data_IF_996565991225
#
_entry.id   IF_996565991225
#
_cell.length_a   1.000
_cell.length_b   1.000
_cell.length_c   1.000
_cell.angle_alpha   90.00
_cell.angle_beta   90.00
_cell.angle_gamma   90.00
#
_symmetry.space_group_name_H-M   'P 1'
#
loop_
_entity.id
_entity.type
_entity.pdbx_description
1 polymer ?
#
# COMPACT_ATOMS: atom_id res chain seq x y z
N UNK A 1 4.14 25.38 4.31
CA UNK A 1 3.37 24.65 3.12
C UNK A 1 5.33 23.87 2.38
N UNK A 2 5.55 24.47 1.71
CA UNK A 2 6.69 24.40 1.18
C UNK A 2 8.21 23.83 1.78
N UNK A 3 8.49 24.48 2.99
CA UNK A 3 9.68 23.98 3.69
C UNK A 3 9.31 22.66 4.50
N UNK A 4 7.74 22.02 4.94
CA UNK A 4 7.51 21.22 5.49
C UNK A 4 7.72 19.72 4.51
N UNK A 5 7.38 20.25 2.68
CA UNK A 5 7.42 19.49 1.64
C UNK A 5 8.41 18.87 1.41
N UNK A 6 9.90 19.84 1.42
CA UNK A 6 10.63 19.77 1.06
C UNK A 6 11.82 18.56 2.66
N UNK A 7 11.55 18.76 3.64
CA UNK A 7 12.09 17.69 4.75
C UNK A 7 11.31 17.01 4.37
N UNK A 8 10.62 16.27 4.14
CA UNK A 8 9.41 15.35 3.82
C UNK A 8 10.25 14.09 2.98
N UNK A 9 10.60 15.15 1.35
CA UNK A 9 11.58 14.65 0.03
C UNK A 9 12.72 14.51 0.45
N UNK A 10 13.65 15.14 1.31
CA UNK A 10 14.66 15.05 2.45
C UNK A 10 14.75 13.35 3.40
N UNK A 11 13.66 13.17 3.48
CA UNK A 11 13.50 12.12 4.88
C UNK A 11 13.23 11.14 3.90
N UNK A 12 11.89 10.76 2.50
CA UNK A 12 12.61 10.03 1.57
C UNK A 12 13.67 9.59 0.71
N UNK A 13 14.36 10.39 0.22
CA UNK A 13 16.23 10.21 -0.62
C UNK A 13 16.54 9.72 0.28
N UNK A 14 16.50 10.49 1.89
CA UNK A 14 17.41 9.86 2.95
C UNK A 14 17.40 8.25 3.41
N UNK A 15 16.07 7.53 3.28
CA UNK A 15 15.71 6.51 3.31
C UNK A 15 16.24 5.58 2.06
N UNK A 16 15.61 5.98 0.73
CA UNK A 16 15.86 5.39 0.18
C UNK A 16 17.48 5.37 -0.28
N UNK A 17 18.20 6.40 0.37
CA UNK A 17 19.92 6.25 0.44
C UNK A 17 20.67 5.67 1.46
N UNK A 18 19.88 5.14 2.47
CA UNK A 18 20.06 4.01 3.19
C UNK A 18 20.05 2.81 2.76
N UNK A 19 19.08 2.54 2.12
CA UNK A 19 18.66 1.30 1.05
C UNK A 19 19.92 1.37 -0.03
N UNK A 20 19.97 1.73 -1.08
CA UNK A 20 21.51 1.90 -1.39
C UNK A 20 22.52 2.12 -1.08
N UNK A 21 22.83 2.52 0.16
CA UNK A 21 24.24 2.11 1.00
C UNK A 21 24.67 1.22 1.31
N UNK A 22 23.12 0.32 2.12
CA UNK A 22 23.24 -0.70 2.71
C UNK A 22 24.10 -1.76 1.60
N UNK A 23 23.46 -1.60 -0.11
CA UNK A 23 24.33 -2.51 -1.54
C UNK A 23 25.53 -2.50 -1.70
N UNK A 24 26.15 -1.01 -1.29
CA UNK A 24 27.67 -1.09 -1.61
C UNK A 24 28.32 -2.02 -0.34
N UNK A 25 27.75 -1.45 1.09
CA UNK A 25 28.64 -2.42 2.16
C UNK A 25 28.72 -3.77 1.70
N UNK A 26 27.38 -4.24 1.73
CA UNK A 26 27.23 -6.30 1.89
C UNK A 26 27.53 -6.61 0.77
N UNK A 27 27.78 -6.12 -0.41
CA UNK A 27 28.72 -7.04 -1.31
C UNK A 27 30.27 -7.64 -0.79
N UNK A 28 30.42 -6.79 0.27
CA UNK A 28 32.11 -7.15 1.14
C UNK A 28 32.35 -8.36 1.24
N UNK A 29 30.84 -8.95 2.01
CA UNK A 29 31.10 -10.29 2.39
C UNK A 29 30.42 -11.83 1.43
N UNK A 30 31.83 -12.11 0.95
CA UNK A 30 31.58 -13.53 0.17
C UNK A 30 31.24 -14.36 1.29
N UNK A 31 30.70 -15.10 2.11
CA UNK A 31 30.69 -15.93 3.52
C UNK A 31 28.86 -16.82 2.90
N UNK A 32 29.26 -17.76 2.42
CA UNK A 32 28.38 -18.60 2.25
C UNK A 32 27.22 -19.71 2.60
N UNK A 33 26.46 -20.26 2.06
CA UNK A 33 25.11 -20.91 2.37
C UNK A 33 23.56 -20.05 2.96
N UNK A 34 23.65 -18.93 2.31
CA UNK A 34 22.19 -18.16 3.39
C UNK A 34 22.02 -17.40 1.85
N UNK A 35 20.51 -17.43 1.12
CA UNK A 35 19.98 -16.29 0.55
C UNK A 35 19.76 -14.90 1.38
N UNK A 36 20.86 -14.07 0.66
CA UNK A 36 20.64 -12.57 1.34
C UNK A 36 19.65 -12.06 0.98
N UNK A 37 19.00 -12.09 -0.36
CA UNK A 37 17.92 -11.96 -1.12
C UNK A 37 16.91 -12.63 -1.11
N UNK A 38 15.65 -12.24 -1.56
CA UNK A 38 14.42 -12.67 -2.31
C UNK A 38 13.38 -11.79 -2.12
N UNK A 39 12.67 -11.82 -3.56
CA UNK A 39 11.84 -11.48 -3.93
C UNK A 39 10.20 -12.34 -3.87
N UNK A 40 9.32 -11.91 -3.24
CA UNK A 40 7.98 -12.40 -2.97
C UNK A 40 6.91 -11.71 -3.87
N UNK A 41 5.90 -12.22 -3.90
CA UNK A 41 5.22 -12.07 -4.81
C UNK A 41 3.94 -11.72 -3.79
N UNK A 42 3.06 -10.93 -3.78
CA UNK A 42 1.76 -10.55 -2.71
C UNK A 42 0.60 -10.98 -3.16
N UNK A 43 0.10 -11.92 -2.92
CA UNK A 43 -1.34 -12.15 -3.88
C UNK A 43 -1.78 -11.28 -2.82
N UNK A 44 -2.39 -10.19 -3.48
CA UNK A 44 -3.08 -9.00 -3.01
C UNK A 44 -4.39 -9.16 -3.00
N UNK A 45 -5.58 -8.99 -1.98
CA UNK A 45 -6.74 -9.83 -1.87
C UNK A 45 -7.52 -9.21 -3.52
N UNK A 46 -7.73 -10.41 -3.99
CA UNK A 46 -9.46 -9.80 -5.25
C UNK A 46 -10.68 -10.07 -4.29
N UNK A 47 -10.79 -9.15 -2.81
CA UNK A 47 -11.86 -9.16 -2.52
C UNK A 47 -13.28 -8.47 -3.84
N UNK A 48 -13.85 -9.37 -3.89
CA UNK A 48 -15.50 -9.10 -3.89
C UNK A 48 -16.19 -9.31 -2.83
N UNK A 49 -16.34 -8.35 -1.74
CA UNK A 49 -17.30 -8.74 -1.11
C UNK A 49 -18.70 -8.78 -1.10
N UNK A 50 -19.39 -9.91 -1.00
CA UNK A 50 -20.41 -10.01 -1.07
C UNK A 50 -21.89 -9.33 -0.70
N UNK A 51 -21.27 -8.24 0.26
CA UNK A 51 -22.19 -6.96 0.95
C UNK A 51 -21.64 -5.85 0.67
N UNK A 52 -20.32 -5.65 -0.46
CA UNK A 52 -19.89 -4.27 -0.20
C UNK A 52 -19.72 -4.28 -2.09
N UNK A 53 -20.34 -3.59 -3.01
CA UNK A 53 -20.20 -3.57 -4.59
C UNK A 53 -18.40 -3.41 -4.91
N UNK A 54 -17.60 -2.55 -3.84
CA UNK A 54 -16.49 -2.62 -3.92
C UNK A 54 -16.01 -3.52 -4.48
N UNK A 55 -15.06 -3.29 -5.84
CA UNK A 55 -14.06 -4.09 -6.54
C UNK A 55 -12.76 -3.23 -6.40
N UNK A 56 -11.50 -4.30 -6.10
CA UNK A 56 -10.16 -3.74 -5.82
C UNK A 56 -9.51 -5.18 -6.74
N UNK A 57 -8.49 -4.92 -7.72
CA UNK A 57 -7.87 -5.47 -8.21
C UNK A 57 -5.84 -4.72 -8.35
N UNK A 58 -5.42 -6.16 -7.93
CA UNK A 58 -4.39 -4.95 -6.97
C UNK A 58 -3.23 -6.25 -7.37
N UNK A 59 -1.70 -6.22 -7.87
CA UNK A 59 -0.80 -6.12 -7.64
C UNK A 59 0.50 -5.81 -7.33
N UNK A 60 1.33 -6.95 -6.51
CA UNK A 60 2.25 -6.48 -5.39
C UNK A 60 3.40 -7.37 -5.49
N UNK A 61 4.63 -6.53 -5.45
CA UNK A 61 6.30 -6.94 -5.66
C UNK A 61 6.98 -6.83 -3.76
N UNK A 62 7.43 -7.81 -3.14
CA UNK A 62 8.24 -6.67 -2.26
C UNK A 62 9.79 -7.88 -2.79
N UNK A 63 10.86 -6.79 -2.21
CA UNK A 63 12.35 -6.84 -2.50
C UNK A 63 12.48 -6.92 -1.63
N UNK A 64 13.38 -7.98 -0.57
CA UNK A 64 13.91 -8.42 0.64
C UNK A 64 15.08 -8.71 0.62
N UNK A 65 16.12 -7.94 1.77
CA UNK A 65 17.68 -8.36 1.94
C UNK A 65 17.95 -8.69 3.75
N UNK A 66 17.98 -9.54 3.70
CA UNK A 66 18.94 -10.06 5.02
C UNK A 66 20.67 -8.79 5.17
N UNK A 67 20.27 -8.13 6.33
CA UNK A 67 21.43 -7.20 6.61
C UNK A 67 22.45 -7.89 7.75
N UNK A 68 21.84 -8.69 9.01
CA UNK A 68 22.15 -9.54 9.97
C UNK A 68 20.82 -10.72 9.75
N UNK A 69 21.67 -11.45 11.34
CA UNK A 69 21.22 -13.12 11.52
C UNK A 69 19.54 -12.21 11.82
N UNK A 70 18.90 -11.34 12.35
CA UNK A 70 17.75 -10.98 13.11
C UNK A 70 17.81 -9.98 12.13
N UNK A 71 18.38 -9.22 11.23
CA UNK A 71 17.71 -7.97 10.87
C UNK A 71 17.43 -7.80 9.58
N UNK A 72 16.68 -7.45 8.59
CA UNK A 72 16.42 -7.66 7.46
C UNK A 72 15.48 -6.35 6.85
N UNK A 73 16.22 -5.82 5.99
CA UNK A 73 15.45 -4.35 4.65
C UNK A 73 14.59 -5.40 3.61
N UNK A 74 13.27 -4.99 3.79
CA UNK A 74 12.03 -4.63 2.96
C UNK A 74 11.91 -3.93 2.29
N UNK A 75 11.07 -3.76 0.84
CA UNK A 75 10.91 -2.88 -0.24
C UNK A 75 9.38 -3.56 -1.03
N UNK A 76 8.21 -2.70 -0.29
CA UNK A 76 7.16 -3.74 -1.37
C UNK A 76 6.54 -1.90 -2.02
N UNK A 77 6.07 -2.86 -3.11
CA UNK A 77 5.77 -2.04 -4.29
C UNK A 77 4.14 -2.79 -4.63
N UNK A 78 3.10 -2.09 -4.65
CA UNK A 78 1.89 -2.47 -5.54
C UNK A 78 1.43 -1.50 -6.19
N UNK A 79 0.44 -1.69 -6.92
CA UNK A 79 -0.11 -0.89 -8.04
C UNK A 79 -1.35 -1.37 -8.42
N UNK A 80 -2.33 -0.90 -8.52
CA UNK A 80 -3.24 -1.27 -9.44
C UNK A 80 -4.73 -0.17 -9.56
N UNK A 81 -6.29 -0.94 -9.26
CA UNK A 81 -7.39 -0.75 -9.21
C UNK A 81 -7.67 -0.93 -7.15
N UNK A 82 -7.27 0.19 -6.43
CA UNK A 82 -7.87 0.43 -4.87
C UNK A 82 -9.15 0.31 -4.19
N UNK A 83 -10.15 0.67 -5.29
CA UNK A 83 -11.35 1.00 -5.10
C UNK A 83 -11.80 1.55 -5.81
N UNK A 84 -13.15 0.57 -6.67
CA UNK A 84 -14.26 1.00 -7.95
C UNK A 84 -15.52 0.93 -6.87
N UNK A 85 -16.70 1.79 -6.53
CA UNK A 85 -17.81 1.56 -6.58
C UNK A 85 -18.39 2.44 -6.81
N UNK A 86 -20.06 1.93 -7.21
CA UNK A 86 -21.21 2.89 -7.11
C UNK A 86 -22.37 3.27 -5.68
N UNK A 87 -21.84 4.13 -5.52
CA UNK A 87 -23.41 4.62 -4.41
C UNK A 87 -24.43 5.87 -4.52
N UNK A 88 -25.32 4.94 -4.69
CA UNK A 88 -26.74 5.62 -5.36
C UNK A 88 -27.58 6.11 -4.21
N UNK A 89 -27.65 7.70 -4.37
CA UNK A 89 -28.80 8.10 -3.15
C UNK A 89 -29.96 8.50 -4.01
N UNK A 90 -31.33 8.36 -3.43
CA UNK A 90 -32.45 7.91 -3.62
C UNK A 90 -32.85 9.44 -2.75
N UNK A 91 -33.83 9.91 -3.40
CA UNK A 91 -34.86 11.31 -3.22
C UNK A 91 -36.18 11.24 -2.72
N UNK A 92 -36.59 10.70 -2.56
CA UNK A 92 -38.28 10.27 -2.14
C UNK A 92 -39.19 12.08 -1.23
N UNK A 93 -39.42 12.88 -2.04
CA UNK A 93 -39.96 13.88 -1.41
C UNK A 93 -41.16 13.74 -1.10
N UNK A 94 -42.02 13.26 -0.37
CA UNK A 94 -43.24 13.09 0.22
C UNK A 94 -44.27 14.32 -0.07
N UNK A 95 -44.02 15.37 -0.41
CA UNK A 95 -44.49 16.79 -0.76
C UNK A 95 -44.49 17.03 -2.42
N UNK A 96 -45.83 16.92 -2.77
CA UNK A 96 -46.24 16.87 -3.70
C UNK A 96 -45.87 18.17 -5.22
N UNK A 97 -45.18 17.62 -5.96
CA UNK A 97 -44.95 18.35 -6.98
C UNK A 97 -43.44 17.84 -7.38
N UNK A 98 -42.38 17.51 -7.13
CA UNK A 98 -40.97 16.95 -6.97
C UNK A 98 -40.66 15.69 -7.91
N UNK A 99 -41.13 14.77 -7.95
CA UNK A 99 -41.26 13.48 -8.40
C UNK A 99 -39.83 12.72 -7.67
N UNK A 100 -39.38 11.41 -8.01
CA UNK A 100 -38.48 10.76 -7.61
C UNK A 100 -37.17 10.82 -8.28
N UNK A 101 -36.18 10.98 -7.57
CA UNK A 101 -34.80 11.15 -8.58
C UNK A 101 -33.91 10.89 -7.49
N UNK A 102 -32.86 10.57 -8.24
CA UNK A 102 -31.77 9.71 -7.43
C UNK A 102 -30.58 10.62 -7.88
N UNK A 103 -29.07 10.87 -7.02
CA UNK A 103 -28.03 11.33 -7.49
C UNK A 103 -26.99 9.46 -7.93
N UNK A 104 -26.73 9.40 -8.38
CA UNK A 104 -25.60 8.41 -8.48
C UNK A 104 -24.14 8.77 -8.70
N UNK A 105 -23.70 8.07 -7.80
CA UNK A 105 -22.14 8.42 -8.05
C UNK A 105 -21.23 7.11 -8.20
N UNK A 106 -20.44 7.34 -9.36
CA UNK A 106 -19.44 6.29 -9.10
C UNK A 106 -17.88 6.83 -8.69
N UNK A 107 -17.51 6.01 -8.27
CA UNK A 107 -15.67 6.66 -7.93
C UNK A 107 -15.15 5.24 -7.97
N UNK A 108 -13.84 5.83 -8.48
CA UNK A 108 -12.51 4.75 -9.16
C UNK A 108 -11.09 5.42 -8.38
N UNK A 109 -10.45 4.35 -7.97
CA UNK A 109 -9.01 4.92 -7.01
C UNK A 109 -8.24 3.66 -7.94
N UNK A 110 -7.29 4.40 -8.37
CA UNK A 110 -6.18 3.83 -9.67
C UNK A 110 -5.38 4.73 -8.59
N UNK A 111 -3.91 3.79 -8.16
CA UNK A 111 -2.81 4.28 -7.71
C UNK A 111 -1.55 2.94 -7.01
N UNK A 112 -0.49 3.59 -6.88
CA UNK A 112 0.53 2.90 -6.08
C UNK A 112 0.87 2.76 -5.04
N UNK A 113 1.26 1.91 -3.91
CA UNK A 113 1.71 2.29 -2.48
C UNK A 113 3.57 1.77 -2.87
N UNK A 114 4.02 2.72 -2.31
CA UNK A 114 5.74 2.14 -2.17
C UNK A 114 6.05 2.12 -0.46
N UNK A 115 6.25 1.17 0.09
CA UNK A 115 6.48 0.65 1.52
C UNK A 115 7.61 0.07 1.87
N UNK A 116 8.66 1.22 2.03
CA UNK A 116 9.68 0.41 2.58
C UNK A 116 10.03 -0.03 3.58
N UNK A 117 10.71 -0.83 4.43
CA UNK A 117 10.72 -0.99 5.91
C UNK A 117 12.15 -2.35 6.64
N UNK A 118 12.30 -1.77 7.81
CA UNK A 118 13.03 -2.37 8.45
C UNK A 118 12.57 -3.23 9.29
N UNK A 119 12.79 -4.60 9.87
CA UNK A 119 12.33 -5.38 9.84
C UNK A 119 13.14 -6.52 11.05
N UNK A 120 12.89 -6.65 12.69
CA UNK A 120 13.48 -7.40 13.33
C UNK A 120 13.35 -8.76 13.54
N UNK A 121 13.63 -9.51 14.13
CA UNK A 121 13.43 -11.06 14.14
C UNK A 121 13.19 -10.89 15.87
N UNK A 122 12.05 -10.77 16.03
CA UNK A 122 12.08 -11.12 17.42
C UNK A 122 11.85 -12.62 18.46
N UNK A 123 11.29 -13.61 17.45
CA UNK A 123 11.44 -15.10 17.22
C UNK A 123 12.31 -15.74 16.51
N UNK A 124 13.16 -16.36 16.57
CA UNK A 124 13.51 -16.86 14.69
C UNK A 124 14.13 -18.49 14.93
N UNK A 125 13.50 -19.29 14.36
CA UNK A 125 14.12 -20.86 14.41
C UNK A 125 15.50 -20.87 14.28
N UNK A 126 16.26 -21.46 14.96
CA UNK A 126 17.61 -22.10 14.87
C UNK A 126 18.19 -23.40 14.11
N UNK A 127 17.01 -23.84 13.52
CA UNK A 127 17.08 -24.45 12.61
C UNK A 127 16.71 -24.37 11.06
N UNK A 128 15.73 -23.77 10.76
CA UNK A 128 15.59 -23.08 9.28
C UNK A 128 15.53 -21.38 8.97
N UNK A 129 16.62 -21.32 8.25
CA UNK A 129 16.65 -19.89 7.65
C UNK A 129 15.12 -18.93 7.49
N UNK A 130 15.19 -17.57 7.80
CA UNK A 130 13.65 -17.01 6.67
C UNK A 130 12.66 -17.69 7.62
N UNK A 131 12.41 -18.33 9.36
CA UNK A 131 11.50 -18.57 9.92
C UNK A 131 11.50 -18.16 11.41
N UNK A 132 10.32 -17.67 11.36
CA UNK A 132 9.96 -16.74 12.51
C UNK A 132 9.19 -15.77 12.83
N UNK A 133 8.52 -15.05 13.79
CA UNK A 133 8.08 -13.93 14.11
C UNK A 133 9.10 -12.41 13.74
N UNK A 134 8.46 -11.76 13.16
CA UNK A 134 9.53 -10.34 13.27
C UNK A 134 8.82 -9.39 13.37
N UNK A 135 9.22 -8.16 13.98
CA UNK A 135 8.57 -6.90 13.72
C UNK A 135 9.32 -5.69 12.81
N UNK A 136 8.32 -4.69 12.42
CA UNK A 136 8.68 -4.07 11.41
C UNK A 136 8.40 -2.92 11.63
N UNK A 137 9.35 -1.43 11.45
CA UNK A 137 9.06 0.24 10.82
C UNK A 137 8.82 0.31 9.77
N UNK A 138 8.21 0.68 9.43
CA UNK A 138 7.09 1.33 7.68
C UNK A 138 7.40 2.32 7.34
N UNK A 139 7.11 3.05 6.23
CA UNK A 139 7.47 4.41 5.39
C UNK A 139 6.42 3.91 4.53
N UNK A 140 5.07 4.82 4.47
CA UNK A 140 3.98 4.33 3.55
C UNK A 140 3.69 5.66 2.70
N UNK A 141 4.33 5.13 1.11
CA UNK A 141 4.52 5.96 0.61
C UNK A 141 3.06 5.91 -0.57
N UNK A 142 1.62 6.60 -0.64
CA UNK A 142 0.67 6.26 -1.68
C UNK A 142 0.73 7.04 -2.30
N UNK A 143 0.44 7.28 -3.54
CA UNK A 143 -0.34 8.24 -5.24
C UNK A 143 -1.25 7.20 -5.33
N UNK A 144 -2.22 7.96 -5.55
CA UNK A 144 -3.48 7.78 -6.08
C UNK A 144 -4.02 9.16 -6.97
N UNK A 145 -4.64 8.46 -8.12
CA UNK A 145 -6.06 8.90 -8.93
C UNK A 145 -7.17 8.75 -8.56
N UNK A 146 -8.13 9.68 -8.28
CA UNK A 146 -9.44 9.06 -8.31
C UNK A 146 -10.40 10.32 -8.81
N UNK A 147 -10.68 9.45 -10.14
CA UNK A 147 -12.11 9.58 -10.72
C UNK A 147 -13.54 9.66 -9.67
N UNK A 148 -14.66 10.57 -10.06
CA UNK A 148 -15.46 10.96 -9.73
C UNK A 148 -16.85 11.03 -10.70
N UNK A 149 -17.70 10.74 -10.77
CA UNK A 149 -18.48 10.84 -12.20
C UNK A 149 -19.57 10.62 -11.19
N UNK A 150 -20.45 12.00 -11.19
CA UNK A 150 -21.90 12.09 -10.44
C UNK A 150 -22.69 12.17 -11.77
N UNK A 151 -24.25 11.48 -11.64
CA UNK A 151 -25.07 11.74 -12.52
C UNK A 151 -26.30 12.01 -11.77
N UNK A 152 -27.02 13.34 -12.08
CA UNK A 152 -28.53 13.69 -11.09
C UNK A 152 -29.75 13.11 -12.20
N UNK A 153 -30.39 12.44 -11.82
CA UNK A 153 -31.39 11.85 -12.51
C UNK A 153 -32.83 12.75 -13.13
N UNK A 154 -32.61 13.87 -11.96
CA UNK A 154 -33.82 14.93 -12.19
C UNK A 154 -33.17 15.79 -13.06
N UNK A 155 -32.25 16.18 -13.40
CA UNK A 155 -31.55 17.04 -14.37
C UNK A 155 -30.81 16.92 -15.45
N UNK A 156 -31.02 15.40 -15.61
CA UNK A 156 -29.80 14.45 -16.51
C UNK A 156 -28.44 14.83 -16.72
N UNK A 157 -28.11 16.05 -15.98
CA UNK A 157 -26.74 15.97 -15.60
C UNK A 157 -25.76 15.47 -15.36
N UNK A 158 -24.69 15.06 -16.39
CA UNK A 158 -23.45 14.56 -15.61
C UNK A 158 -22.01 15.31 -15.48
N UNK A 159 -21.35 15.07 -14.06
CA UNK A 159 -20.43 15.66 -13.72
C UNK A 159 -19.04 14.65 -13.37
N UNK A 160 -17.87 15.23 -13.79
CA UNK A 160 -16.39 13.99 -13.71
C UNK A 160 -15.48 15.35 -12.70
N UNK A 161 -15.28 14.81 -11.79
CA UNK A 161 -14.01 15.50 -10.70
C UNK A 161 -13.01 14.49 -10.96
N UNK A 162 -11.52 14.91 -11.37
CA UNK A 162 -9.98 14.13 -10.75
C UNK A 162 -9.57 14.87 -10.25
N UNK A 163 -8.82 13.82 -8.88
CA UNK A 163 -7.82 14.69 -8.31
C UNK A 163 -6.95 13.81 -8.33
N UNK A 164 -5.27 14.27 -8.05
CA UNK A 164 -4.38 13.43 -7.17
C UNK A 164 -4.37 13.13 -5.99
N UNK A 165 -3.96 12.45 -4.87
CA UNK A 165 -3.85 12.21 -3.54
C UNK A 165 -2.18 11.94 -3.73
N UNK A 166 -1.05 12.52 -3.47
CA UNK A 166 0.24 11.84 -2.42
C UNK A 166 -0.09 12.36 -1.07
N UNK A 167 0.09 10.59 -0.53
CA UNK A 167 -0.09 10.15 1.05
C UNK A 167 1.05 9.28 1.46
N UNK A 168 1.51 9.81 2.91
CA UNK A 168 2.36 9.68 3.39
C UNK A 168 2.31 9.19 5.00
N UNK A 169 2.47 8.13 5.11
CA UNK A 169 2.30 7.30 6.39
C UNK A 169 3.58 6.52 6.81
N UNK A 170 3.05 6.57 8.21
CA UNK A 170 4.34 5.65 9.46
C UNK A 170 3.05 4.72 10.00
N UNK A 171 4.21 3.52 10.79
CA UNK A 171 3.54 2.28 10.70
C UNK A 171 4.44 1.02 11.52
N UNK A 172 3.97 0.36 11.81
CA UNK A 172 4.31 -1.06 12.22
C UNK A 172 4.04 -2.39 11.75
N UNK A 173 4.89 -3.03 11.24
CA UNK A 173 4.33 -4.59 10.65
C UNK A 173 4.77 -5.73 12.17
N UNK A 174 3.70 -6.77 12.53
CA UNK A 174 3.99 -8.14 12.72
C UNK A 174 3.76 -9.15 11.57
N UNK A 175 4.69 -9.68 11.78
CA UNK A 175 5.13 -10.93 10.33
C UNK A 175 5.30 -12.08 11.29
N UNK A 176 5.00 -13.34 10.66
CA UNK A 176 5.61 -14.23 10.48
C UNK A 176 5.83 -15.18 8.94
N UNK A 177 7.06 -15.93 9.30
CA UNK A 177 7.38 -16.43 8.06
C UNK A 177 7.64 -18.10 8.42
N UNK A 178 7.06 -18.70 7.40
CA UNK A 178 7.44 -20.27 7.24
C UNK A 178 8.37 -20.35 6.26
N UNK A 179 9.40 -21.44 6.46
CA UNK A 179 10.00 -21.96 5.19
C UNK A 179 9.78 -23.17 4.94
N UNK A 180 9.29 -23.41 3.24
CA UNK A 180 9.10 -24.91 2.78
C UNK A 180 10.39 -25.08 1.88
N UNK A 181 11.15 -26.02 2.68
CA UNK A 181 12.83 -26.62 2.08
C UNK A 181 13.46 -25.56 2.27
N UNK A 182 14.57 -25.31 1.16
CA UNK A 182 15.44 -24.71 1.21
C UNK A 182 15.64 -23.48 0.03
N UNK A 183 14.50 -22.99 -0.77
CA UNK A 183 14.13 -21.91 -1.71
C UNK A 183 13.10 -21.20 -1.41
N UNK A 184 11.64 -21.85 -0.51
CA UNK A 184 10.58 -21.20 -0.64
C UNK A 184 10.11 -20.69 1.00
N UNK A 185 9.44 -20.03 1.14
CA UNK A 185 8.85 -19.97 2.11
C UNK A 185 7.38 -18.67 2.24
N UNK A 186 6.13 -18.95 3.08
CA UNK A 186 4.88 -18.09 3.10
C UNK A 186 5.49 -17.16 4.03
N UNK A 187 4.86 -16.23 3.86
CA UNK A 187 4.72 -15.06 4.82
C UNK A 187 3.64 -14.61 5.04
N UNK A 188 2.42 -14.61 6.27
CA UNK A 188 1.87 -13.97 6.76
C UNK A 188 2.67 -12.21 7.55
N UNK A 189 1.63 -11.06 7.00
CA UNK A 189 2.04 -10.37 7.71
C UNK A 189 0.55 -9.47 7.92
N UNK A 190 0.36 -8.47 8.99
CA UNK A 190 -0.64 -7.78 9.20
C UNK A 190 0.39 -6.56 9.90
N UNK A 191 -0.65 -5.50 9.11
CA UNK A 191 -0.27 -4.22 9.11
C UNK A 191 -1.25 -3.38 10.04
N UNK A 192 -0.61 -1.96 10.68
CA UNK A 192 -0.37 -1.33 11.46
C UNK A 192 0.21 0.34 11.17
N UNK A 193 -1.06 1.05 10.02
CA UNK A 193 -0.38 2.04 9.67
C UNK A 193 -1.35 3.45 9.90
N UNK A 194 -0.71 4.68 10.01
CA UNK A 194 -1.13 6.06 10.55
C UNK A 194 -0.75 6.75 9.12
N UNK A 195 -1.40 7.40 8.95
CA UNK A 195 -1.41 8.75 7.95
C UNK A 195 -0.78 10.10 8.69
N UNK A 196 0.29 10.22 8.12
CA UNK A 196 1.05 11.58 8.62
C UNK A 196 0.79 12.88 8.12
N UNK A 197 0.84 13.15 6.52
CA UNK A 197 0.76 13.86 5.39
C UNK A 197 -0.53 12.87 4.46
N UNK A 198 -1.01 14.07 3.71
CA UNK A 198 -1.74 14.21 2.75
C UNK A 198 -1.76 15.46 1.54
N UNK A 199 -1.31 15.29 0.64
CA UNK A 199 -1.91 16.53 -0.38
C UNK A 199 -2.61 16.44 -1.30
N UNK A 200 -4.00 16.60 -1.57
CA UNK A 200 -4.66 16.32 -2.62
C UNK A 200 -4.83 17.70 -3.45
N UNK A 201 -4.68 17.55 -4.64
CA UNK A 201 -4.93 18.37 -5.91
C UNK A 201 -5.70 17.93 -6.56
N UNK A 202 -6.89 18.93 -7.59
CA UNK A 202 -8.13 18.68 -8.22
C UNK A 202 -7.03 18.36 -9.78
N UNK A 203 -7.62 18.03 -10.82
CA UNK A 203 -7.00 17.81 -11.58
C UNK A 203 -7.91 18.33 -13.11
N UNK A 204 -8.01 19.39 -13.81
CA UNK A 204 -8.80 20.05 -14.58
C UNK A 204 -8.80 18.61 -15.96
#
# INVERSE_FOLDING_TARGET
MKIEIFKLKLVLILFICTFIQIDVNAQKNKDSTSYKNSIKIDLLPLYYDFFDTRMQIRTGIEYERNIKPDFFAACFLDIGLFDNYVFKKYYDFFIQNQGFYSVEQKASIMGFHFMPSYNYYIFKSKNKQKQGIYFSVIMDVNYYLKNIEIYNSKTEVKTSNKFSQLRYGVGFNLGAKYAFGSHFFAEMKTSLLTKIFIIRNYIE
#
